data_IF_009978834091
#
_entry.id   IF_009978834091
#
_cell.length_a   1.000
_cell.length_b   1.000
_cell.length_c   1.000
_cell.angle_alpha   90.00
_cell.angle_beta   90.00
_cell.angle_gamma   90.00
#
_symmetry.space_group_name_H-M   'P 1'
#
loop_
_entity.id
_entity.type
_entity.pdbx_description
1 polymer ?
#
# COMPACT_ATOMS: atom_id res chain seq x y z
N UNK A 1 -11.04 0.14 -17.46
CA UNK A 1 -11.09 1.07 -16.74
C UNK A 1 -9.77 1.03 -15.88
N UNK A 2 -8.81 2.08 -16.03
CA UNK A 2 -7.48 1.86 -14.98
C UNK A 2 -7.78 2.25 -13.38
N UNK A 3 -7.22 1.41 -12.24
CA UNK A 3 -7.37 1.55 -10.68
C UNK A 3 -6.10 1.90 -10.55
N UNK A 4 -6.19 2.54 -9.71
CA UNK A 4 -4.38 3.08 -9.22
C UNK A 4 -4.73 3.46 -7.81
N UNK A 5 -3.83 2.12 -6.81
CA UNK A 5 -4.32 3.01 -5.33
C UNK A 5 -2.57 2.88 -4.75
N UNK A 6 -2.77 3.81 -3.71
CA UNK A 6 -1.38 3.61 -3.38
C UNK A 6 -0.90 2.62 -2.07
N UNK A 7 0.22 2.43 -2.11
CA UNK A 7 1.03 1.54 -1.17
C UNK A 7 0.72 1.45 -0.20
N UNK A 8 0.51 2.57 0.83
CA UNK A 8 -0.55 2.66 2.01
C UNK A 8 -2.15 2.29 1.86
N UNK A 9 -2.66 2.42 1.17
CA UNK A 9 -3.93 1.70 0.89
C UNK A 9 -3.95 0.27 0.96
N UNK A 10 -3.04 -0.09 0.37
CA UNK A 10 -2.35 -1.90 -0.10
C UNK A 10 -1.90 -2.16 1.30
N UNK A 11 -0.91 -1.37 2.43
CA UNK A 11 -0.80 -2.27 3.35
C UNK A 11 -2.00 -1.89 4.73
N UNK A 12 -2.74 -0.76 4.59
CA UNK A 12 -4.07 -0.36 5.36
C UNK A 12 -4.99 -1.56 5.94
N UNK A 13 -5.03 -2.89 4.27
CA UNK A 13 -6.14 -3.68 4.78
C UNK A 13 -5.86 -5.33 5.37
N UNK A 14 -4.75 -4.81 5.99
CA UNK A 14 -3.85 -5.89 6.96
C UNK A 14 -3.41 -5.28 7.87
N UNK A 15 -4.09 -5.63 9.47
CA UNK A 15 -3.83 -4.75 10.86
C UNK A 15 -2.65 -5.10 11.00
N UNK A 16 -2.06 -6.26 10.19
CA UNK A 16 -0.59 -6.57 10.93
C UNK A 16 0.18 -5.54 10.71
N UNK A 17 0.37 -5.41 8.85
CA UNK A 17 0.62 -4.59 8.24
C UNK A 17 0.61 -3.18 8.15
N UNK A 18 -0.14 -2.78 8.10
CA UNK A 18 -0.32 -1.00 8.74
C UNK A 18 0.33 -0.53 9.45
N UNK A 19 0.92 0.72 8.74
CA UNK A 19 1.50 1.51 9.74
C UNK A 19 0.83 1.61 10.83
N UNK A 20 1.53 1.60 12.08
CA UNK A 20 1.53 2.03 13.74
C UNK A 20 0.51 3.67 14.05
N UNK A 21 1.73 4.53 13.22
CA UNK A 21 1.23 5.74 12.95
C UNK A 21 1.11 6.40 11.42
N UNK A 22 -0.43 6.89 11.54
CA UNK A 22 -1.13 7.24 9.98
C UNK A 22 -0.32 8.45 9.38
N UNK A 23 0.47 9.56 10.86
CA UNK A 23 1.07 10.91 10.08
C UNK A 23 2.07 10.27 9.09
N UNK A 24 2.66 9.14 9.31
CA UNK A 24 4.16 9.09 8.71
C UNK A 24 3.64 8.57 6.99
N UNK A 25 2.47 7.77 7.30
CA UNK A 25 1.85 7.70 5.78
C UNK A 25 1.73 8.74 4.87
N UNK A 26 1.66 10.01 5.90
CA UNK A 26 1.18 11.13 4.29
C UNK A 26 2.44 11.69 4.16
N UNK A 27 2.80 11.24 2.55
CA UNK A 27 3.85 11.61 1.78
C UNK A 27 4.30 13.00 1.42
N UNK A 28 3.22 14.17 1.47
CA UNK A 28 2.93 15.79 1.24
C UNK A 28 1.94 15.85 2.26
N UNK A 29 2.04 17.79 2.21
CA UNK A 29 1.55 18.66 2.25
C UNK A 29 1.64 19.78 1.54
N UNK A 30 0.61 19.72 0.71
CA UNK A 30 0.17 20.67 -0.68
C UNK A 30 0.35 21.86 0.28
N UNK A 31 0.06 22.69 1.37
CA UNK A 31 -0.17 24.13 1.92
C UNK A 31 1.09 24.46 2.57
N UNK A 32 2.40 23.34 2.63
CA UNK A 32 3.32 23.71 2.88
C UNK A 32 4.78 23.57 1.82
N UNK A 33 5.16 24.96 1.14
CA UNK A 33 6.01 24.92 -0.10
C UNK A 33 7.31 24.45 0.10
N UNK A 34 7.79 24.46 1.65
CA UNK A 34 9.18 23.69 1.90
C UNK A 34 8.71 22.21 2.44
N UNK A 35 7.82 21.76 2.41
CA UNK A 35 7.52 20.89 2.59
C UNK A 35 8.67 19.43 1.96
N UNK A 36 9.49 18.77 2.91
CA UNK A 36 10.39 17.87 2.88
C UNK A 36 9.88 16.17 2.34
N UNK A 37 9.98 16.08 1.43
CA UNK A 37 9.21 14.83 1.02
C UNK A 37 10.53 13.23 0.86
N UNK A 38 9.82 12.67 2.06
CA UNK A 38 10.94 12.00 3.24
C UNK A 38 9.81 10.67 3.50
N UNK A 39 8.76 10.56 3.06
CA UNK A 39 8.39 9.00 3.04
C UNK A 39 9.24 7.56 2.81
N UNK A 40 8.93 6.98 3.87
CA UNK A 40 9.48 5.53 4.13
C UNK A 40 8.38 4.91 4.17
N UNK A 41 8.35 3.54 3.61
CA UNK A 41 7.54 2.44 4.49
C UNK A 41 8.05 2.09 5.32
N UNK A 42 7.15 1.71 6.53
CA UNK A 42 7.77 0.99 7.99
C UNK A 42 8.43 -0.31 7.91
N UNK A 43 8.41 -1.00 6.84
CA UNK A 43 8.38 -2.44 7.10
C UNK A 43 9.95 -2.39 5.65
N UNK A 44 10.83 -3.45 6.07
CA UNK A 44 11.71 -3.95 4.85
C UNK A 44 11.51 -4.65 3.53
N UNK A 45 12.38 -4.68 2.86
CA UNK A 45 11.58 -5.19 1.86
C UNK A 45 11.38 -6.74 2.16
N UNK A 46 12.48 -7.48 2.94
CA UNK A 46 12.28 -8.69 3.07
C UNK A 46 11.23 -9.30 3.81
N UNK A 47 10.62 -8.42 4.76
CA UNK A 47 9.41 -8.44 5.15
C UNK A 47 7.96 -8.16 4.48
N UNK A 48 8.31 -7.24 3.57
CA UNK A 48 7.16 -7.40 2.48
C UNK A 48 7.22 -8.44 1.55
N UNK A 49 7.85 -9.27 1.45
CA UNK A 49 7.92 -10.32 0.64
C UNK A 49 7.81 -11.48 1.27
N UNK A 50 7.41 -11.94 2.57
CA UNK A 50 7.14 -12.42 3.73
C UNK A 50 5.81 -12.07 3.86
N UNK A 51 4.93 -11.25 3.32
CA UNK A 51 3.64 -10.79 3.13
C UNK A 51 2.54 -12.05 2.44
N UNK A 52 2.59 -13.00 3.11
CA UNK A 52 1.65 -14.14 2.10
C UNK A 52 0.01 -14.03 2.29
N UNK A 53 -0.39 -13.25 3.40
CA UNK A 53 -1.59 -12.89 3.63
C UNK A 53 -2.36 -12.08 2.91
N UNK A 54 -0.91 -10.49 2.89
CA UNK A 54 -1.85 -9.87 2.34
C UNK A 54 -1.47 -10.31 0.47
N UNK A 55 -1.13 -10.40 0.09
CA UNK A 55 -0.58 -11.11 -1.64
C UNK A 55 -1.58 -11.93 -1.71
N UNK A 56 -2.11 -12.51 -0.92
CA UNK A 56 -3.09 -13.61 -1.58
C UNK A 56 -4.37 -12.56 -1.42
N UNK A 57 -4.54 -11.56 -0.22
CA UNK A 57 -5.66 -10.85 -0.39
C UNK A 57 -5.78 -10.06 -1.76
N UNK A 58 -4.70 -9.38 -2.00
CA UNK A 58 -4.83 -8.37 -3.19
C UNK A 58 -5.14 -9.52 -4.45
N UNK A 59 -4.56 -10.68 -4.37
CA UNK A 59 -4.58 -11.63 -5.76
C UNK A 59 -6.01 -11.66 -5.87
N UNK A 60 -6.95 -11.90 -4.60
CA UNK A 60 -8.46 -12.47 -4.38
C UNK A 60 -8.77 -11.43 -4.51
N UNK A 61 -8.93 -10.03 -4.51
CA UNK A 61 -9.38 -8.27 -5.24
C UNK A 61 -9.17 -8.13 -6.34
N UNK A 62 -8.19 -8.43 -6.97
CA UNK A 62 -8.06 -8.05 -8.44
C UNK A 62 -8.90 -9.58 -9.43
N UNK A 63 -8.87 -10.92 -8.66
CA UNK A 63 -9.90 -11.96 -9.20
C UNK A 63 -11.22 -11.64 -8.70
N UNK A 64 -11.69 -11.20 -8.22
CA UNK A 64 -13.18 -10.50 -8.04
C UNK A 64 -13.70 -9.64 -8.71
N UNK A 65 -12.78 -8.53 -9.06
CA UNK A 65 -13.22 -7.46 -9.57
C UNK A 65 -12.83 -7.94 -11.44
N UNK A 66 -12.60 -8.59 -11.58
CA UNK A 66 -12.74 -9.27 -13.42
C UNK A 66 -11.08 -8.30 -13.77
N UNK A 67 -10.03 -7.89 -13.04
CA UNK A 67 -8.52 -7.11 -13.70
C UNK A 67 -7.60 -8.50 -13.77
N UNK A 68 -8.10 -9.67 -13.55
CA UNK A 68 -6.73 -10.77 -13.92
C UNK A 68 -7.76 -11.58 -14.89
N UNK A 69 -7.57 -11.19 -16.41
CA UNK A 69 -7.59 -11.63 -17.49
C UNK A 69 -6.59 -12.88 -17.81
N UNK A 70 -7.53 -14.30 -18.37
CA UNK A 70 -6.89 -15.22 -18.89
C UNK A 70 -5.80 -14.13 -19.92
N UNK A 71 -4.56 -14.19 -20.08
CA UNK A 71 -3.59 -14.30 -21.69
C UNK A 71 -4.00 -15.37 -22.86
#
# INVERSE_FOLDING_TARGET
MFCILSLQDWLSIDKKLRNPDVREERINIPSNPSHYWRYRMHLTLEELMQAEELNKKIRELIKYTGRNPKK
#
